data_IF_071139116033
#
_entry.id   IF_071139116033
#
_cell.length_a   1.000
_cell.length_b   1.000
_cell.length_c   1.000
_cell.angle_alpha   90.00
_cell.angle_beta   90.00
_cell.angle_gamma   90.00
#
_symmetry.space_group_name_H-M   'P 1'
#
loop_
_entity.id
_entity.type
_entity.pdbx_description
1 polymer ?
#
# COMPACT_ATOMS: atom_id res chain seq x y z
N UNK A 1 -10.70 -6.29 22.16
CA UNK A 1 -10.55 -5.47 20.54
C UNK A 1 -9.67 -4.67 20.72
N UNK A 2 -8.90 -5.00 19.66
CA UNK A 2 -7.32 -4.60 19.71
C UNK A 2 -7.64 -2.81 19.63
N UNK A 3 -7.44 -2.29 20.43
CA UNK A 3 -6.99 -0.74 20.09
C UNK A 3 -6.23 -0.04 19.16
N UNK A 4 -6.83 0.49 18.58
CA UNK A 4 -5.39 1.17 17.01
C UNK A 4 -5.59 2.36 17.65
N UNK A 5 -4.55 2.96 17.40
CA UNK A 5 -4.19 4.46 17.82
C UNK A 5 -3.97 5.42 16.68
N UNK A 6 -3.48 4.76 15.60
CA UNK A 6 -2.67 5.42 14.50
C UNK A 6 -3.32 5.00 13.01
N UNK A 7 -4.54 3.95 13.17
CA UNK A 7 -5.27 3.87 12.37
C UNK A 7 -7.09 3.54 13.10
N UNK A 8 -7.70 3.73 11.82
CA UNK A 8 -9.29 3.45 11.84
C UNK A 8 -9.44 1.91 11.00
N UNK A 9 -9.91 0.89 12.02
CA UNK A 9 -10.59 -0.03 11.15
C UNK A 9 -11.85 -0.68 11.04
N UNK A 10 -12.57 -0.37 10.12
CA UNK A 10 -14.23 -0.61 9.88
C UNK A 10 -14.52 -1.80 9.58
N UNK A 11 -15.23 -2.54 9.65
CA UNK A 11 -16.08 -3.90 8.60
C UNK A 11 -17.87 -3.31 8.66
N UNK A 12 -17.89 -2.95 7.15
CA UNK A 12 -19.31 -2.92 6.54
C UNK A 12 -19.28 -3.83 5.51
N UNK A 13 -20.55 -4.72 5.47
CA UNK A 13 -21.37 -5.59 4.80
C UNK A 13 -19.83 -6.13 4.16
N UNK A 14 -19.40 -6.75 5.06
CA UNK A 14 -18.16 -7.66 4.35
C UNK A 14 -16.67 -6.71 3.54
N UNK A 15 -16.79 -5.68 3.62
CA UNK A 15 -15.56 -5.04 3.12
C UNK A 15 -15.03 -4.24 4.16
N UNK A 16 -13.51 -4.72 4.54
CA UNK A 16 -13.04 -3.71 5.21
C UNK A 16 -12.19 -2.63 5.05
N UNK A 17 -12.36 -1.53 5.83
CA UNK A 17 -11.54 -0.05 5.63
C UNK A 17 -10.76 0.02 6.57
N UNK A 18 -9.38 -0.27 6.34
CA UNK A 18 -8.62 0.46 7.18
C UNK A 18 -7.67 1.64 6.50
N UNK A 19 -7.90 2.50 7.19
CA UNK A 19 -8.14 4.38 6.83
C UNK A 19 -6.59 4.79 7.67
N UNK A 20 -5.76 4.96 7.34
CA UNK A 20 -4.23 5.66 8.24
C UNK A 20 -4.94 7.11 8.92
N UNK A 21 -4.65 7.17 10.41
CA UNK A 21 -5.34 8.65 11.09
C UNK A 21 -4.32 8.89 11.42
N UNK A 22 -3.87 9.76 11.44
CA UNK A 22 -2.88 11.05 11.77
C UNK A 22 -3.14 12.19 10.65
N UNK A 23 -4.45 12.78 10.73
CA UNK A 23 -4.53 14.08 9.19
C UNK A 23 -3.66 15.12 9.57
N UNK A 24 -3.48 15.23 11.38
CA UNK A 24 -3.10 16.63 11.45
C UNK A 24 -1.35 16.49 11.50
N UNK A 25 -0.93 15.32 10.72
CA UNK A 25 0.37 14.88 10.14
C UNK A 25 0.35 14.80 8.57
N UNK A 26 -0.82 14.74 8.29
CA UNK A 26 -0.89 13.89 6.61
C UNK A 26 -0.23 12.74 6.77
N UNK A 27 -1.33 11.73 7.84
CA UNK A 27 -0.72 10.66 7.56
C UNK A 27 0.45 10.14 7.44
N UNK A 28 1.66 10.47 7.60
CA UNK A 28 3.25 10.47 8.29
C UNK A 28 3.39 8.91 8.65
N UNK A 29 3.54 7.79 8.62
CA UNK A 29 3.90 6.30 8.76
C UNK A 29 4.89 6.48 9.71
N UNK A 30 4.67 5.62 10.84
CA UNK A 30 5.63 5.20 11.98
C UNK A 30 5.83 3.66 12.10
N UNK A 31 6.38 3.44 13.13
CA UNK A 31 6.39 2.51 13.35
C UNK A 31 5.07 1.84 14.09
N UNK A 32 4.65 2.39 15.19
CA UNK A 32 3.10 1.83 15.58
C UNK A 32 1.85 1.84 14.11
N UNK A 33 1.82 2.85 13.62
CA UNK A 33 0.79 2.61 12.31
C UNK A 33 1.31 1.58 11.24
N UNK A 34 3.07 1.21 11.25
CA UNK A 34 3.01 -0.07 10.52
C UNK A 34 2.30 -1.57 11.16
N UNK A 35 2.80 -1.75 12.58
CA UNK A 35 2.11 -2.97 13.50
C UNK A 35 0.51 -2.81 13.63
N UNK A 36 -0.03 -1.55 13.65
CA UNK A 36 -1.40 -1.81 13.38
C UNK A 36 -1.58 -1.72 12.31
N UNK A 37 -1.41 -1.58 11.24
CA UNK A 37 -1.93 -1.94 9.82
C UNK A 37 -2.07 -3.56 9.86
N UNK A 38 -0.15 -3.86 10.07
CA UNK A 38 -0.26 -5.49 10.17
C UNK A 38 -0.93 -6.08 10.87
N UNK A 39 -1.49 -5.72 11.84
CA UNK A 39 -2.32 -6.50 12.70
C UNK A 39 -3.82 -6.24 12.51
N UNK A 40 -4.51 -5.32 11.29
CA UNK A 40 -5.80 -5.06 10.77
C UNK A 40 -5.44 -6.00 9.58
N UNK A 41 -4.28 -6.42 8.66
CA UNK A 41 -4.66 -7.81 7.94
C UNK A 41 -4.93 -8.48 8.28
N UNK A 42 -4.16 -9.15 9.98
CA UNK A 42 -4.26 -10.26 10.51
C UNK A 42 -5.51 -10.38 10.74
N UNK A 43 -6.60 -9.32 11.45
CA UNK A 43 -7.91 -9.23 11.79
C UNK A 43 -8.48 -9.78 9.89
N UNK A 44 -8.12 -9.52 8.94
CA UNK A 44 -8.69 -9.24 7.55
C UNK A 44 -8.67 -10.68 7.54
N UNK A 45 -7.78 -11.45 7.39
CA UNK A 45 -7.32 -12.52 6.65
C UNK A 45 -8.21 -13.85 7.88
N UNK A 46 -8.60 -12.96 9.21
CA UNK A 46 -9.33 -13.98 10.09
C UNK A 46 -10.31 -14.32 9.88
N UNK A 47 -11.21 -12.84 9.28
CA UNK A 47 -12.51 -12.85 9.08
C UNK A 47 -13.04 -13.61 7.69
N UNK A 48 -13.46 -14.46 7.48
CA UNK A 48 -14.50 -15.52 6.66
C UNK A 48 -15.57 -14.23 6.14
N UNK A 49 -16.17 -13.59 7.26
CA UNK A 49 -17.01 -12.78 6.23
C UNK A 49 -16.57 -11.43 5.79
N UNK A 50 -15.14 -11.43 5.95
CA UNK A 50 -14.11 -10.09 5.22
C UNK A 50 -13.97 -11.08 3.37
N UNK A 51 -14.80 -9.98 2.56
CA UNK A 51 -14.99 -10.53 1.12
C UNK A 51 -13.62 -9.19 0.50
N UNK A 52 -13.33 -8.26 0.77
CA UNK A 52 -12.51 -6.86 0.02
C UNK A 52 -12.12 -6.05 1.34
N UNK A 53 -10.77 -5.71 0.92
CA UNK A 53 -10.45 -4.47 2.01
C UNK A 53 -9.64 -3.15 1.21
N UNK A 54 -10.16 -2.42 1.83
CA UNK A 54 -9.99 -0.58 1.24
C UNK A 54 -9.07 -0.05 2.49
N UNK A 55 -8.00 0.34 1.73
CA UNK A 55 -6.98 1.25 2.29
C UNK A 55 -6.80 2.83 1.88
N UNK A 56 -7.79 3.60 2.80
CA UNK A 56 -7.25 5.16 2.67
C UNK A 56 -6.75 5.60 3.35
N UNK A 57 -6.30 7.10 3.67
CA UNK A 57 -6.29 8.17 4.33
C UNK A 57 -7.07 8.89 4.92
N UNK A 58 -7.28 9.05 6.33
CA UNK A 58 -7.44 10.23 6.71
C UNK A 58 -7.42 11.84 6.52
N UNK A 59 -8.77 12.31 6.23
CA UNK A 59 -8.68 13.79 5.74
C UNK A 59 -8.51 14.17 4.04
N UNK A 60 -8.42 14.92 4.05
CA UNK A 60 -8.27 15.32 2.06
C UNK A 60 -6.92 16.03 1.63
N UNK A 61 -6.08 15.74 2.58
CA UNK A 61 -4.38 16.22 2.04
C UNK A 61 -3.72 15.37 1.40
N UNK A 62 -3.84 13.81 1.88
CA UNK A 62 -2.70 12.91 2.21
C UNK A 62 -3.64 11.39 2.04
N UNK A 63 -3.03 10.56 1.30
CA UNK A 63 -3.05 9.62 1.79
C UNK A 63 -1.93 9.03 2.86
N UNK A 64 -1.00 9.23 2.41
CA UNK A 64 0.10 9.24 3.64
C UNK A 64 2.06 10.05 2.86
N UNK A 65 2.45 10.99 3.36
CA UNK A 65 2.75 11.97 3.04
C UNK A 65 4.53 11.34 2.84
N UNK A 66 4.48 10.06 3.66
CA UNK A 66 5.73 9.69 3.85
C UNK A 66 6.24 8.67 5.07
N UNK A 67 7.28 8.78 5.71
CA UNK A 67 7.83 8.20 7.28
C UNK A 67 8.25 9.45 8.23
N UNK A 68 7.42 9.32 8.74
CA UNK A 68 7.54 10.27 10.00
C UNK A 68 9.26 10.77 10.41
N UNK A 69 9.79 11.46 10.36
CA UNK A 69 11.14 11.95 10.78
C UNK A 69 11.27 12.36 11.99
N UNK A 70 10.26 12.64 13.25
CA UNK A 70 10.21 13.73 13.91
C UNK A 70 10.82 12.21 15.24
N UNK A 71 11.93 12.80 15.88
CA UNK A 71 12.24 12.00 17.07
C UNK A 71 11.22 11.54 17.89
N UNK A 72 10.10 11.92 18.10
CA UNK A 72 8.71 11.46 18.57
C UNK A 72 8.02 10.24 17.90
N UNK A 73 8.48 10.18 16.94
CA UNK A 73 7.44 9.18 16.01
C UNK A 73 7.77 7.44 16.06
N UNK A 74 8.21 7.02 17.27
CA UNK A 74 8.09 5.62 18.28
C UNK A 74 9.50 5.21 17.50
N UNK A 75 10.90 5.47 17.29
CA UNK A 75 11.97 4.89 16.87
C UNK A 75 12.41 5.50 15.54
N UNK A 76 13.59 5.33 15.58
CA UNK A 76 14.13 6.20 14.10
C UNK A 76 13.67 5.29 13.21
N UNK A 77 12.60 5.46 12.09
CA UNK A 77 12.93 4.55 10.80
C UNK A 77 14.08 4.06 9.84
N UNK A 78 14.91 5.06 10.54
CA UNK A 78 16.65 4.80 9.84
C UNK A 78 17.28 3.68 10.67
N UNK A 79 16.69 4.09 12.60
CA UNK A 79 17.87 3.18 13.46
C UNK A 79 19.05 2.26 12.66
N UNK A 80 20.23 2.50 13.46
CA UNK A 80 21.74 1.61 13.03
C UNK A 80 21.01 -0.08 13.55
N UNK A 81 21.01 -1.20 11.98
CA UNK A 81 20.55 -2.24 12.72
C UNK A 81 21.76 -2.87 13.44
N UNK A 82 22.73 -2.05 13.47
CA UNK A 82 24.17 -2.96 13.56
C UNK A 82 24.48 -3.94 14.77
N UNK A 83 22.93 -4.68 15.04
CA UNK A 83 23.53 -5.98 16.37
C UNK A 83 22.39 -7.35 15.47
N UNK A 84 22.26 -7.24 14.18
CA UNK A 84 21.70 -8.16 12.97
C UNK A 84 22.75 -9.05 12.08
N UNK A 85 23.25 -10.02 12.37
CA UNK A 85 24.19 -11.08 11.77
C UNK A 85 24.06 -11.08 10.14
N UNK A 86 22.78 -11.30 9.72
CA UNK A 86 22.02 -11.66 8.18
C UNK A 86 21.13 -10.91 7.47
N UNK A 87 21.35 -10.25 6.14
CA UNK A 87 20.42 -9.73 5.40
C UNK A 87 19.41 -10.29 5.07
N UNK A 88 19.11 -11.40 5.78
CA UNK A 88 17.94 -12.71 5.54
C UNK A 88 16.85 -12.47 6.81
N UNK A 89 18.02 -12.04 7.56
CA UNK A 89 16.43 -12.00 9.32
C UNK A 89 15.69 -10.92 8.98
N UNK A 90 14.19 -11.22 9.34
CA UNK A 90 13.53 -10.26 9.44
C UNK A 90 13.05 -8.78 10.02
N UNK A 91 13.79 -9.20 11.10
CA UNK A 91 14.45 -8.12 11.53
C UNK A 91 15.51 -6.78 10.99
N UNK A 92 15.72 -7.47 10.40
CA UNK A 92 16.53 -6.09 9.25
C UNK A 92 15.83 -5.62 8.18
N UNK A 93 14.27 -6.05 8.08
CA UNK A 93 13.84 -5.62 6.96
C UNK A 93 12.82 -3.87 7.71
N UNK A 94 13.38 -3.29 6.72
CA UNK A 94 12.31 -2.13 7.00
C UNK A 94 11.22 -1.72 7.12
N UNK A 95 10.41 -1.08 7.80
CA UNK A 95 8.87 -1.28 8.37
C UNK A 95 8.06 -0.73 7.52
N UNK A 96 8.40 -0.41 6.44
CA UNK A 96 7.44 -0.43 4.97
C UNK A 96 7.94 -1.73 4.35
N UNK A 97 8.82 -2.31 3.86
CA UNK A 97 8.75 -3.81 3.84
C UNK A 97 8.53 -4.69 4.44
N UNK A 98 8.09 -4.61 5.87
CA UNK A 98 7.65 -5.52 6.65
C UNK A 98 5.81 -5.51 6.03
N UNK A 99 5.47 -3.66 6.44
CA UNK A 99 3.75 -3.96 6.16
C UNK A 99 3.55 -4.13 4.52
N UNK A 100 4.35 -3.83 3.32
CA UNK A 100 4.29 -4.40 1.97
C UNK A 100 4.22 -6.03 2.03
N UNK A 101 4.73 -6.98 2.62
CA UNK A 101 4.97 -7.35 2.43
C UNK A 101 3.23 -8.63 3.01
N UNK A 102 3.36 -8.10 4.00
CA UNK A 102 1.53 -8.25 4.60
C UNK A 102 0.72 -8.10 3.80
N UNK A 103 0.87 -7.17 2.94
CA UNK A 103 -0.19 -6.77 2.20
C UNK A 103 -0.25 -7.68 1.46
N UNK A 104 0.81 -7.89 0.50
CA UNK A 104 1.16 -9.03 -0.54
C UNK A 104 0.67 -10.28 0.11
N UNK A 105 0.84 -10.47 1.34
CA UNK A 105 0.29 -12.38 1.53
C UNK A 105 -1.12 -11.91 1.99
N UNK A 106 -2.13 -11.06 1.69
CA UNK A 106 -3.53 -10.87 2.28
C UNK A 106 -4.05 -11.73 1.33
N UNK A 107 -4.90 -12.56 1.66
CA UNK A 107 -5.65 -13.51 1.30
C UNK A 107 -6.87 -13.07 0.18
N UNK A 108 -7.37 -11.86 0.43
CA UNK A 108 -8.68 -10.70 -0.03
C UNK A 108 -7.91 -9.94 -0.88
N UNK A 109 -8.86 -9.39 -1.41
CA UNK A 109 -8.50 -8.23 -2.40
C UNK A 109 -8.22 -6.82 -2.17
N UNK A 110 -7.48 -6.05 -2.74
CA UNK A 110 -7.01 -5.14 -1.53
C UNK A 110 -6.88 -3.99 -2.22
N UNK A 111 -7.91 -2.95 -2.21
CA UNK A 111 -8.21 -1.23 -3.63
C UNK A 111 -7.79 -0.45 -2.29
N UNK A 112 -6.73 0.33 -2.92
CA UNK A 112 -5.87 1.44 -2.55
C UNK A 112 -7.02 2.92 -2.70
N UNK A 113 -7.22 3.54 -1.94
CA UNK A 113 -8.20 4.53 -2.16
C UNK A 113 -7.27 6.02 -2.15
N UNK A 114 -6.78 6.29 -2.96
CA UNK A 114 -5.72 7.58 -2.93
C UNK A 114 -6.12 8.51 -2.52
N UNK A 115 -6.34 9.10 -1.89
CA UNK A 115 -7.43 10.47 -1.66
C UNK A 115 -6.48 12.06 -1.08
N UNK A 116 -5.00 11.52 -1.48
CA UNK A 116 -4.15 12.80 -1.62
C UNK A 116 -2.54 12.26 -1.88
N UNK A 117 -1.45 13.52 -1.10
CA UNK A 117 -0.56 13.12 -1.31
C UNK A 117 0.05 11.67 -1.06
N UNK A 118 0.67 10.90 -1.74
CA UNK A 118 1.32 9.23 -1.37
C UNK A 118 2.62 9.91 -1.82
N UNK A 119 3.80 9.85 -0.58
CA UNK A 119 5.14 10.05 -0.84
C UNK A 119 5.81 8.84 -0.26
N UNK A 120 7.20 8.51 -0.79
CA UNK A 120 7.76 7.78 -0.50
C UNK A 120 6.99 6.35 0.16
N UNK A 121 7.35 6.33 1.29
CA UNK A 121 6.33 4.73 1.77
C UNK A 121 5.12 4.72 1.70
N UNK A 122 4.24 6.26 1.52
CA UNK A 122 3.27 6.50 1.00
C UNK A 122 2.71 5.64 -0.56
N UNK A 123 3.38 6.12 -1.40
CA UNK A 123 3.92 5.94 -2.51
C UNK A 123 4.07 4.33 -2.95
N UNK A 124 5.24 3.39 -1.86
CA UNK A 124 5.53 2.22 -1.97
C UNK A 124 4.65 0.89 -1.66
N UNK A 125 3.98 1.15 -0.53
CA UNK A 125 3.25 0.58 0.36
C UNK A 125 2.12 -0.12 -0.07
N UNK A 126 1.10 1.13 -1.69
CA UNK A 126 0.58 0.71 -2.21
C UNK A 126 0.46 -0.48 -3.69
N UNK A 127 1.73 -0.87 -3.47
CA UNK A 127 2.74 -1.59 -4.77
C UNK A 127 1.65 -2.28 -4.90
N UNK A 128 1.72 -3.24 -3.70
CA UNK A 128 1.33 -5.05 -3.27
C UNK A 128 -0.41 -4.42 -3.60
N UNK A 129 -1.16 -3.51 -3.43
CA UNK A 129 -2.54 -3.94 -3.56
C UNK A 129 -3.03 -4.13 -4.91
N UNK A 130 -3.83 -4.80 -4.56
CA UNK A 130 -4.28 -5.25 -6.47
C UNK A 130 -5.03 -4.45 -7.45
N UNK A 131 -6.15 -2.86 -6.95
CA UNK A 131 -6.20 -2.10 -7.50
C UNK A 131 -5.72 -0.76 -6.83
N UNK A 132 -5.67 0.84 -7.53
CA UNK A 132 -5.22 1.78 -7.11
C UNK A 132 -6.23 2.45 -7.81
N UNK A 133 -7.12 3.31 -7.28
CA UNK A 133 -7.90 4.58 -7.40
C UNK A 133 -7.67 5.60 -6.83
N UNK A 134 -7.29 6.80 -7.59
CA UNK A 134 -6.64 8.02 -7.48
C UNK A 134 -7.71 8.94 -6.97
N UNK A 135 -7.94 9.68 -6.01
CA UNK A 135 -8.61 11.52 -6.14
C UNK A 135 -7.30 12.13 -7.08
N UNK A 136 -8.37 13.12 -8.36
CA UNK A 136 -7.37 13.93 -8.98
C UNK A 136 -6.70 15.06 -8.22
N UNK A 137 -6.75 14.85 -7.27
CA UNK A 137 -6.09 15.92 -6.40
C UNK A 137 -4.63 15.19 -5.90
N UNK A 138 -4.83 14.01 -6.32
CA UNK A 138 -4.08 12.84 -5.64
C UNK A 138 -2.33 13.45 -6.39
N UNK A 139 -1.31 13.18 -5.09
CA UNK A 139 0.36 13.83 -5.95
C UNK A 139 0.91 12.01 -5.69
N UNK A 140 2.09 11.58 -6.49
CA UNK A 140 2.94 10.87 -6.02
C UNK A 140 4.53 10.98 -6.19
N UNK A 141 5.21 10.10 -5.21
CA UNK A 141 6.53 10.87 -5.40
C UNK A 141 7.54 9.02 -4.93
N UNK A 142 8.36 9.23 -5.86
CA UNK A 142 9.80 8.23 -5.14
C UNK A 142 10.66 9.03 -5.13
N UNK A 143 10.10 9.77 -4.13
CA UNK A 143 11.35 10.64 -3.66
C UNK A 143 13.02 9.79 -2.94
N UNK A 144 13.00 8.83 -2.90
CA UNK A 144 14.55 8.28 -2.32
C UNK A 144 15.57 8.76 -2.77
N UNK A 145 15.88 8.70 -4.37
CA UNK A 145 17.00 9.50 -5.26
C UNK A 145 17.42 10.56 -4.57
N UNK A 146 16.22 11.87 -4.18
CA UNK A 146 16.54 13.10 -3.52
C UNK A 146 16.94 12.97 -2.42
N UNK A 147 17.07 12.32 -1.74
CA UNK A 147 17.56 11.39 0.15
C UNK A 147 18.67 10.85 0.07
N UNK A 148 19.01 10.62 -1.05
CA UNK A 148 20.67 10.21 -0.97
C UNK A 148 20.14 8.38 -0.47
N UNK A 149 19.14 8.11 -0.88
CA UNK A 149 18.63 6.50 -0.59
C UNK A 149 17.90 5.93 -1.77
N UNK A 150 18.10 4.68 -1.89
CA UNK A 150 17.38 3.51 -2.64
C UNK A 150 16.04 3.42 -2.41
N UNK A 151 14.88 2.91 -3.29
CA UNK A 151 13.82 2.60 -2.96
C UNK A 151 13.53 1.35 -2.06
N UNK A 152 12.65 1.29 -1.17
CA UNK A 152 12.40 0.66 0.12
C UNK A 152 11.28 -0.26 -0.23
N UNK A 153 10.58 -0.78 0.70
CA UNK A 153 9.42 -1.39 0.73
C UNK A 153 9.60 -2.58 -0.17
N UNK A 154 10.62 -3.03 -0.27
CA UNK A 154 10.24 -4.17 -1.73
C UNK A 154 9.65 -3.68 -3.47
N UNK A 155 9.82 -2.07 -3.12
CA UNK A 155 9.51 -1.24 -4.69
C UNK A 155 10.21 -1.75 -5.89
N UNK A 156 11.33 -2.09 -5.28
CA UNK A 156 12.12 -2.01 -6.90
C UNK A 156 11.78 -3.85 -7.48
N UNK A 157 10.79 -4.36 -6.64
CA UNK A 157 10.24 -5.82 -7.27
C UNK A 157 8.81 -5.41 -8.02
N UNK A 158 7.68 -4.82 -7.28
CA UNK A 158 6.41 -4.52 -8.23
C UNK A 158 5.88 -3.30 -8.59
N UNK A 159 7.37 -2.14 -8.44
CA UNK A 159 6.99 -0.78 -9.32
C UNK A 159 7.43 -1.70 -10.93
N UNK A 160 8.30 -1.71 -11.44
CA UNK A 160 8.55 -2.38 -12.56
C UNK A 160 7.71 -3.34 -13.50
N UNK A 161 6.84 -3.92 -12.30
CA UNK A 161 5.70 -5.00 -12.89
C UNK A 161 4.20 -4.35 -13.04
N UNK A 162 4.15 -3.38 -12.59
CA UNK A 162 3.15 -2.51 -12.59
C UNK A 162 3.03 -1.38 -13.41
N UNK A 163 4.55 -0.72 -14.05
CA UNK A 163 4.00 0.59 -14.78
C UNK A 163 5.17 -0.06 -16.02
N UNK A 164 6.23 -0.82 -15.59
CA UNK A 164 7.17 -1.05 -16.83
C UNK A 164 8.57 -0.49 -16.66
N UNK A 165 9.49 -1.05 -16.91
CA UNK A 165 10.53 -0.52 -16.36
C UNK A 165 11.71 0.52 -16.47
N UNK A 166 10.67 1.05 -18.10
CA UNK A 166 11.55 2.54 -18.05
C UNK A 166 10.54 3.33 -17.04
N UNK A 167 9.31 3.51 -17.13
CA UNK A 167 8.52 4.18 -16.32
C UNK A 167 8.78 4.15 -15.00
N UNK A 168 9.18 2.61 -14.70
CA UNK A 168 10.28 2.67 -12.73
C UNK A 168 11.05 3.52 -12.82
N UNK A 169 11.94 3.46 -13.71
CA UNK A 169 13.18 4.25 -13.86
C UNK A 169 13.14 5.43 -13.72
N UNK A 170 11.94 6.27 -14.75
CA UNK A 170 12.10 7.67 -14.50
C UNK A 170 11.89 8.27 -13.52
N UNK A 171 10.28 7.55 -12.78
CA UNK A 171 9.89 8.32 -11.45
C UNK A 171 10.69 8.40 -10.15
N UNK A 172 12.33 7.03 -10.52
CA UNK A 172 12.99 6.34 -9.12
C UNK A 172 13.87 7.47 -9.16
N UNK A 173 14.32 6.95 -10.34
CA UNK A 173 16.24 8.50 -10.89
C UNK A 173 15.86 9.57 -10.73
N UNK A 174 14.75 10.18 -10.91
CA UNK A 174 14.55 11.62 -11.10
C UNK A 174 14.06 12.30 -9.63
N UNK A 175 12.89 11.22 -9.12
CA UNK A 175 12.17 11.42 -7.56
C UNK A 175 11.49 12.35 -7.59
N UNK A 176 10.60 13.05 -9.18
CA UNK A 176 10.31 14.32 -8.79
C UNK A 176 8.64 13.84 -8.14
N UNK A 177 8.23 14.70 -7.77
CA UNK A 177 6.40 14.46 -7.35
C UNK A 177 5.52 14.88 -9.10
N UNK A 178 4.84 13.54 -8.85
CA UNK A 178 3.61 13.89 -10.12
C UNK A 178 2.22 13.70 -9.79
N UNK A 179 1.09 14.33 -10.73
CA UNK A 179 -0.34 14.39 -10.40
C UNK A 179 -0.97 12.57 -10.51
N UNK A 180 -2.22 12.84 -10.55
CA UNK A 180 -2.95 11.59 -10.76
C UNK A 180 -2.83 11.29 -12.36
N UNK A 181 -3.53 12.38 -12.83
CA UNK A 181 -3.42 11.58 -14.62
C UNK A 181 -1.86 11.34 -15.05
N UNK A 182 -1.10 11.37 -14.75
CA UNK A 182 0.57 11.01 -14.87
C UNK A 182 0.78 9.69 -14.63
N UNK A 183 0.13 9.43 -13.20
CA UNK A 183 -0.17 8.04 -12.31
C UNK A 183 -0.86 7.17 -13.32
N UNK A 184 -2.62 7.93 -13.79
CA UNK A 184 -2.84 7.12 -14.70
C UNK A 184 -2.50 6.64 -16.22
N UNK A 185 -1.71 7.52 -17.05
CA UNK A 185 -1.21 7.08 -17.75
C UNK A 185 -0.04 6.55 -17.36
N UNK A 186 0.49 5.96 -16.56
CA UNK A 186 1.72 5.45 -16.11
C UNK A 186 1.34 4.09 -15.72
N UNK A 187 -0.08 3.72 -15.62
CA UNK A 187 -0.34 2.52 -14.81
C UNK A 187 -0.22 2.42 -13.92
N UNK A 188 0.11 3.51 -12.97
CA UNK A 188 0.64 3.43 -11.81
C UNK A 188 -1.06 2.92 -10.96
N UNK A 189 -2.29 3.82 -11.36
CA UNK A 189 -3.61 3.17 -10.69
C UNK A 189 -4.72 3.41 -11.98
N UNK A 190 -5.39 2.59 -11.44
CA UNK A 190 -6.70 2.02 -12.50
C UNK A 190 -8.00 3.35 -13.11
N UNK A 191 -7.58 4.27 -12.38
CA UNK A 191 -8.70 4.98 -12.47
C UNK A 191 -8.57 6.24 -11.46
N UNK A 192 -8.60 7.43 -11.73
CA UNK A 192 -8.54 8.89 -11.36
C UNK A 192 -10.55 9.39 -10.89
N UNK A 193 -10.51 9.92 -9.98
CA UNK A 193 -11.78 10.54 -9.49
C UNK A 193 -12.02 11.54 -8.90
N UNK A 194 -13.22 12.54 -8.90
CA UNK A 194 -13.23 13.63 -7.95
C UNK A 194 -12.90 13.12 -6.68
N UNK A 195 -12.69 13.90 -5.58
CA UNK A 195 -12.04 13.74 -3.57
C UNK A 195 -13.62 13.05 -3.53
N UNK A 196 -14.57 13.82 -3.54
CA UNK A 196 -16.36 13.42 -3.29
C UNK A 196 -16.45 11.62 -3.47
N UNK A 197 -15.90 11.55 -4.65
CA UNK A 197 -16.57 10.07 -5.76
C UNK A 197 -15.58 9.03 -5.12
N UNK A 198 -14.27 9.05 -4.85
CA UNK A 198 -13.53 7.93 -4.53
C UNK A 198 -13.37 6.79 -3.70
N UNK A 199 -14.26 6.96 -2.82
CA UNK A 199 -14.05 6.09 -1.55
C UNK A 199 -15.64 5.15 -2.33
N UNK A 200 -16.40 5.99 -2.83
CA UNK A 200 -17.95 5.19 -3.23
C UNK A 200 -17.65 4.57 -4.69
N UNK A 201 -16.26 4.81 -5.50
CA UNK A 201 -15.70 3.71 -6.52
C UNK A 201 -15.44 2.92 -5.92
N UNK A 202 -14.13 2.90 -4.87
CA UNK A 202 -13.55 2.28 -4.17
C UNK A 202 -14.66 0.84 -3.73
N UNK A 203 -15.46 1.50 -3.21
CA UNK A 203 -16.60 0.44 -2.40
C UNK A 203 -17.62 0.04 -3.62
N UNK A 204 -17.46 0.48 -4.82
CA UNK A 204 -18.29 -0.14 -5.93
C UNK A 204 -17.43 -1.05 -6.46
N UNK A 205 -16.18 -1.07 -6.61
CA UNK A 205 -15.16 -2.02 -7.24
C UNK A 205 -15.54 -3.25 -6.29
N UNK A 206 -15.31 -3.02 -4.95
CA UNK A 206 -15.53 -3.74 -3.68
C UNK A 206 -16.37 -4.83 -3.64
N UNK A 207 -17.54 -4.39 -3.78
CA UNK A 207 -19.17 -5.07 -4.13
C UNK A 207 -18.81 -5.49 -4.89
N UNK A 208 -18.63 -5.08 -6.10
CA UNK A 208 -18.47 -6.23 -7.56
C UNK A 208 -17.50 -7.58 -7.44
N UNK A 209 -16.47 -7.26 -6.48
CA UNK A 209 -16.10 -8.42 -6.44
C UNK A 209 -16.94 -9.60 -5.31
N UNK A 210 -17.09 -8.98 -4.22
CA UNK A 210 -17.31 -9.75 -2.69
C UNK A 210 -19.01 -10.51 -3.31
N UNK A 211 -19.99 -9.51 -3.97
CA UNK A 211 -21.54 -10.06 -4.58
C UNK A 211 -20.85 -10.81 -5.64
N UNK A 212 -19.99 -11.12 -6.38
CA UNK A 212 -20.24 -11.67 -7.59
C UNK A 212 -19.12 -12.80 -7.41
N UNK A 213 -18.45 -13.17 -7.02
CA UNK A 213 -17.45 -13.96 -6.92
C UNK A 213 -17.60 -15.06 -5.51
N UNK A 214 -16.61 -16.00 -5.69
CA UNK A 214 -16.11 -17.19 -4.74
C UNK A 214 -14.90 -16.69 -3.97
N UNK A 215 -14.88 -16.33 -2.58
CA UNK A 215 -14.11 -15.93 -2.07
C UNK A 215 -12.80 -16.83 -2.11
N UNK A 216 -12.73 -18.57 -2.05
CA UNK A 216 -11.66 -19.46 -2.39
C UNK A 216 -11.22 -18.88 -4.16
N UNK A 217 -11.95 -18.70 -4.82
CA UNK A 217 -11.17 -18.71 -6.26
C UNK A 217 -10.58 -17.45 -6.37
N UNK A 218 -11.14 -16.45 -5.62
CA UNK A 218 -10.72 -14.68 -5.42
C UNK A 218 -8.94 -15.07 -5.23
N UNK A 219 -8.95 -16.00 -3.87
CA UNK A 219 -7.64 -15.68 -2.36
C UNK A 219 -7.00 -16.83 -4.16
N UNK A 220 -7.66 -17.93 -4.46
CA UNK A 220 -6.01 -18.72 -5.32
C UNK A 220 -5.86 -17.75 -6.36
N UNK A 221 -6.61 -17.12 -7.10
CA UNK A 221 -6.20 -16.14 -8.64
C UNK A 221 -5.56 -14.92 -7.88
N UNK A 222 -5.37 -14.39 -6.97
CA UNK A 222 -5.08 -13.45 -6.48
C UNK A 222 -3.39 -13.75 -6.16
N UNK A 223 -3.64 -15.14 -5.68
CA UNK A 223 -1.97 -15.71 -5.10
C UNK A 223 -1.22 -16.28 -6.38
N UNK A 224 -2.15 -16.88 -7.43
CA UNK A 224 -1.65 -17.49 -8.68
C UNK A 224 -1.19 -16.33 -9.71
N UNK A 225 -1.79 -14.75 -9.96
CA UNK A 225 -1.48 -14.06 -10.71
C UNK A 225 0.30 -13.16 -10.07
N UNK A 226 0.24 -13.33 -8.89
CA UNK A 226 1.51 -11.89 -8.24
C UNK A 226 2.29 -13.79 -8.36
N UNK A 227 2.33 -15.07 -7.81
CA UNK A 227 3.56 -15.83 -7.65
C UNK A 227 4.13 -15.61 -9.11
N UNK A 228 3.06 -16.17 -10.22
CA UNK A 228 3.71 -16.43 -11.59
C UNK A 228 3.88 -15.62 -12.46
N UNK A 229 3.87 -14.48 -12.05
CA UNK A 229 4.24 -13.15 -12.80
C UNK A 229 5.92 -12.86 -12.40
N UNK A 230 6.05 -14.04 -11.35
CA UNK A 230 7.84 -13.78 -11.27
C UNK A 230 8.17 -15.44 -11.98
N UNK A 231 7.78 -16.15 -12.53
CA UNK A 231 8.00 -17.84 -12.42
C UNK A 231 8.64 -17.80 -13.98
N UNK A 232 9.75 -18.38 -14.21
CA UNK A 232 10.22 -18.70 -15.23
C UNK A 232 9.16 -18.94 -16.74
N UNK A 233 8.57 -20.16 -16.25
CA UNK A 233 8.30 -21.23 -17.02
C UNK A 233 6.72 -20.73 -16.47
N UNK A 234 5.64 -21.56 -17.34
CA UNK A 234 4.12 -21.26 -17.19
C UNK A 234 3.80 -22.60 -16.28
N UNK A 235 4.62 -23.46 -16.40
CA UNK A 235 4.52 -25.06 -15.89
C UNK A 235 5.12 -25.11 -14.03
N UNK A 236 6.03 -24.28 -13.87
CA UNK A 236 6.56 -23.66 -12.73
C UNK A 236 5.25 -23.02 -11.54
N UNK A 237 4.74 -23.21 -11.77
CA UNK A 237 3.11 -22.87 -10.97
C UNK A 237 2.54 -23.97 -9.96
#
# INVERSE_FOLDING_TARGET
MTEFTQIQYDVDDGIATVTMHRPEKMNTFTNVMMREMCAAFDLVDADDDVRAVIVTGSGDRAFCAGADLTPDAGGDVFASRSQVGSLSDERVRDSGGRLTLRIFQCTKPVIGAINGAAVGIGATMQLPMDFRLASDTARFGFVFARRGIVPEAASSWFLPRLVGMQQALEWCMTGRVFNAAEALNGGLVRSVHAPTELLAAARALAREIADNTAPVSIALTRAMLWRLSAADHPMAA
#
